data_IF_526071744114
#
_entry.id   IF_526071744114
#
_cell.length_a   1.000
_cell.length_b   1.000
_cell.length_c   1.000
_cell.angle_alpha   90.00
_cell.angle_beta   90.00
_cell.angle_gamma   90.00
#
_symmetry.space_group_name_H-M   'P 1'
#
loop_
_entity.id
_entity.type
_entity.pdbx_description
1 polymer ?
#
# COMPACT_ATOMS: atom_id res chain seq x y z
N UNK A 1 -26.47 -11.01 9.89
CA UNK A 1 -25.38 -12.05 9.70
C UNK A 1 -24.17 -11.31 8.42
N UNK A 2 -23.01 -11.15 9.02
CA UNK A 2 -21.97 -10.65 8.34
C UNK A 2 -21.37 -10.92 7.24
N UNK A 3 -21.47 -10.37 5.91
CA UNK A 3 -21.49 -10.79 4.63
C UNK A 3 -20.00 -11.67 4.54
N UNK A 4 -19.03 -10.96 5.44
CA UNK A 4 -17.71 -11.45 5.38
C UNK A 4 -17.48 -12.59 5.67
N UNK A 5 -18.39 -13.73 6.69
CA UNK A 5 -17.75 -14.48 7.23
C UNK A 5 -18.66 -15.63 6.35
N UNK A 6 -20.00 -15.15 5.25
CA UNK A 6 -20.64 -16.23 4.34
C UNK A 6 -19.45 -16.18 3.09
N UNK A 7 -18.88 -14.69 2.78
CA UNK A 7 -18.03 -15.17 1.73
C UNK A 7 -16.94 -15.59 2.25
N UNK A 8 -15.85 -15.45 3.46
CA UNK A 8 -14.96 -16.71 3.87
C UNK A 8 -15.33 -18.44 3.57
N UNK A 9 -16.58 -18.73 4.39
CA UNK A 9 -17.11 -19.55 4.18
C UNK A 9 -17.18 -20.27 2.65
N UNK A 10 -17.77 -19.50 1.82
CA UNK A 10 -18.33 -19.94 0.43
C UNK A 10 -16.67 -20.22 0.17
N UNK A 11 -15.49 -19.49 0.01
CA UNK A 11 -14.20 -19.35 -0.56
C UNK A 11 -13.37 -20.59 -0.49
N UNK A 12 -13.56 -20.57 1.20
CA UNK A 12 -13.02 -21.69 1.92
C UNK A 12 -13.48 -23.51 1.31
N UNK A 13 -14.74 -23.00 1.06
CA UNK A 13 -15.41 -24.46 0.49
C UNK A 13 -14.75 -25.02 -0.92
N UNK A 14 -14.91 -23.97 -1.63
CA UNK A 14 -14.26 -23.95 -3.25
C UNK A 14 -12.62 -23.98 -3.45
N UNK A 15 -11.90 -23.49 -2.15
CA UNK A 15 -10.47 -23.48 -2.49
C UNK A 15 -9.74 -23.11 -0.79
N UNK A 16 -9.12 -24.38 -0.70
CA UNK A 16 -9.09 -24.50 0.84
C UNK A 16 -7.64 -23.70 1.81
N UNK A 17 -7.06 -23.35 0.20
CA UNK A 17 -6.36 -22.49 0.99
C UNK A 17 -6.59 -20.97 0.27
N UNK A 18 -7.46 -20.70 0.35
CA UNK A 18 -7.97 -19.12 -0.12
C UNK A 18 -8.01 -18.12 1.05
N UNK A 19 -8.67 -19.08 2.32
CA UNK A 19 -8.62 -18.60 3.47
C UNK A 19 -7.41 -17.90 3.83
N UNK A 20 -6.14 -18.49 3.97
CA UNK A 20 -4.91 -18.09 4.14
C UNK A 20 -4.49 -16.87 3.44
N UNK A 21 -4.88 -16.84 2.01
CA UNK A 21 -4.27 -15.83 1.17
C UNK A 21 -5.18 -14.46 1.68
N UNK A 22 -6.82 -14.34 1.83
CA UNK A 22 -7.30 -13.57 2.42
C UNK A 22 -7.02 -12.71 3.71
N UNK A 23 -6.99 -13.69 4.64
CA UNK A 23 -6.51 -13.14 5.70
C UNK A 23 -5.04 -12.62 5.72
N UNK A 24 -4.19 -12.39 5.01
CA UNK A 24 -2.92 -11.90 4.31
C UNK A 24 -3.19 -11.07 4.11
N UNK A 25 -4.09 -10.92 3.08
CA UNK A 25 -4.85 -9.51 2.50
C UNK A 25 -5.16 -8.83 3.61
N UNK A 26 -6.07 -8.94 4.27
CA UNK A 26 -6.61 -8.10 5.60
C UNK A 26 -5.64 -7.44 6.31
N UNK A 27 -4.27 -8.21 6.63
CA UNK A 27 -3.25 -7.53 7.77
C UNK A 27 -2.34 -6.44 6.63
N UNK A 28 -2.53 -6.79 5.06
CA UNK A 28 -1.73 -5.94 4.44
C UNK A 28 -2.51 -4.30 4.46
N UNK A 29 -4.36 -4.73 4.44
CA UNK A 29 -4.97 -3.66 4.69
C UNK A 29 -4.92 -2.91 5.62
N UNK A 30 -4.81 -3.60 7.02
CA UNK A 30 -4.64 -3.07 8.04
C UNK A 30 -2.99 -2.32 8.22
N UNK A 31 -2.29 -2.62 7.98
CA UNK A 31 -0.83 -1.68 8.04
C UNK A 31 -0.64 -0.69 7.06
N UNK A 32 -1.68 -0.55 5.86
CA UNK A 32 -1.32 0.51 5.16
C UNK A 32 -2.52 1.50 5.98
N UNK A 33 -3.25 1.00 6.52
CA UNK A 33 -4.36 2.45 7.07
C UNK A 33 -3.51 2.82 7.89
N UNK A 34 -2.82 2.03 8.95
CA UNK A 34 -1.88 2.76 10.04
C UNK A 34 -0.70 3.50 9.38
N UNK A 35 -0.21 3.02 8.44
CA UNK A 35 0.71 3.60 7.68
C UNK A 35 -0.05 5.43 7.06
N UNK A 36 -1.05 5.20 6.57
CA UNK A 36 -1.62 6.40 6.34
C UNK A 36 -2.24 7.30 7.43
N UNK A 37 -2.55 6.73 8.74
CA UNK A 37 -2.52 7.46 10.15
C UNK A 37 -1.33 8.42 10.08
N UNK A 38 -0.05 7.33 10.08
CA UNK A 38 1.12 8.57 10.39
C UNK A 38 1.36 9.36 9.55
N UNK A 39 1.20 8.72 8.35
CA UNK A 39 1.39 10.25 7.26
C UNK A 39 0.43 11.29 7.37
N UNK A 40 -0.84 10.86 7.74
CA UNK A 40 -1.87 12.25 7.97
C UNK A 40 -1.45 13.15 9.92
N UNK A 41 -1.30 12.22 10.04
CA UNK A 41 -0.26 12.88 12.14
C UNK A 41 0.74 13.57 11.48
N UNK A 42 1.61 13.17 10.93
CA UNK A 42 3.27 14.29 10.26
C UNK A 42 2.99 15.04 9.42
N UNK A 43 2.03 14.76 8.58
CA UNK A 43 1.47 15.94 7.14
C UNK A 43 1.29 17.36 7.66
N UNK A 44 0.42 17.32 8.98
CA UNK A 44 0.37 18.34 9.93
C UNK A 44 1.12 19.42 10.47
N UNK A 45 2.20 18.75 10.51
CA UNK A 45 3.90 19.07 10.69
C UNK A 45 4.73 20.02 9.89
N UNK A 46 4.21 19.76 8.24
CA UNK A 46 5.05 20.38 7.03
C UNK A 46 4.58 21.45 6.53
N UNK A 47 5.37 22.11 6.56
CA UNK A 47 4.31 23.79 5.22
C UNK A 47 4.13 23.15 4.15
N UNK A 48 2.59 23.77 3.79
CA UNK A 48 1.99 23.30 2.80
C UNK A 48 2.74 23.54 1.51
N UNK A 49 3.68 24.25 1.13
CA UNK A 49 4.20 24.90 0.17
C UNK A 49 5.68 24.02 -0.27
N UNK A 50 6.04 23.14 0.63
CA UNK A 50 6.93 22.11 0.99
C UNK A 50 6.43 21.46 -0.50
N UNK A 51 7.77 21.01 -0.44
CA UNK A 51 7.75 19.29 -1.78
C UNK A 51 7.15 17.79 -0.65
N UNK A 52 7.64 18.28 -0.07
CA UNK A 52 7.30 16.71 1.36
C UNK A 52 6.27 17.07 1.17
N UNK A 53 5.63 18.22 1.74
CA UNK A 53 3.93 18.01 2.03
C UNK A 53 3.27 17.53 0.66
N UNK A 54 4.27 18.03 -0.54
CA UNK A 54 3.12 17.68 -1.81
C UNK A 54 3.15 16.34 -1.97
N UNK A 55 4.16 15.37 -1.93
CA UNK A 55 4.60 14.12 -1.63
C UNK A 55 3.45 13.59 -0.87
N UNK A 56 3.59 13.78 0.42
CA UNK A 56 3.31 13.25 1.57
C UNK A 56 1.22 13.46 1.39
N UNK A 57 0.70 14.18 0.76
CA UNK A 57 -0.43 14.45 0.45
C UNK A 57 -1.14 13.97 -0.82
N UNK A 58 -0.68 14.43 -1.75
CA UNK A 58 -1.02 13.97 -3.30
C UNK A 58 -0.64 12.86 -3.86
N UNK A 59 0.52 11.82 -3.53
CA UNK A 59 1.31 11.28 -3.99
C UNK A 59 0.82 9.94 -2.96
N UNK A 60 0.28 9.88 -1.75
CA UNK A 60 -0.07 9.25 -1.10
C UNK A 60 0.00 7.32 -1.38
N UNK A 61 -1.02 7.40 -2.81
CA UNK A 61 -0.86 6.06 -3.13
C UNK A 61 -0.02 5.23 -3.28
N UNK A 62 1.44 6.37 -3.96
CA UNK A 62 2.95 5.73 -4.07
C UNK A 62 3.16 5.15 -2.58
N UNK A 63 2.87 5.08 -1.84
CA UNK A 63 3.93 4.57 -1.10
C UNK A 63 2.54 2.77 -0.53
N UNK A 64 1.80 3.11 -0.54
CA UNK A 64 1.29 1.11 -1.42
C UNK A 64 1.50 0.81 -2.34
N UNK A 65 2.49 1.10 -3.53
CA UNK A 65 2.64 0.35 -4.14
C UNK A 65 4.04 -0.42 -4.11
N UNK A 66 3.80 -1.50 -3.97
CA UNK A 66 4.61 -2.79 -3.65
C UNK A 66 5.97 -2.56 -4.44
N UNK A 67 5.84 -2.10 -5.98
CA UNK A 67 7.13 -2.31 -6.60
C UNK A 67 7.41 -0.65 -7.17
N UNK A 68 7.49 0.26 -6.89
CA UNK A 68 7.83 1.68 -7.19
C UNK A 68 8.63 1.70 -8.47
N UNK A 69 8.65 2.56 -9.51
CA UNK A 69 8.96 2.32 -10.62
C UNK A 69 10.25 3.65 -10.16
N UNK A 70 12.01 2.66 -10.07
CA UNK A 70 12.81 3.84 -9.64
C UNK A 70 13.54 4.15 -11.20
N UNK A 71 12.99 4.12 -12.71
CA UNK A 71 14.30 4.18 -13.81
C UNK A 71 13.20 4.87 -14.34
N UNK A 72 12.25 4.99 -14.83
CA UNK A 72 10.85 5.67 -15.67
C UNK A 72 10.99 7.36 -14.62
N UNK A 73 11.04 8.24 -15.56
CA UNK A 73 10.71 9.47 -14.99
C UNK A 73 9.21 10.22 -15.70
N UNK A 74 8.69 10.42 -15.23
CA UNK A 74 7.24 10.70 -14.94
C UNK A 74 6.77 12.18 -14.83
N UNK A 75 5.89 12.64 -15.45
CA UNK A 75 5.31 14.17 -14.60
C UNK A 75 4.13 13.82 -13.39
N UNK A 76 4.60 14.20 -12.31
CA UNK A 76 3.83 13.54 -11.42
C UNK A 76 3.29 14.82 -10.37
N UNK A 77 1.73 14.26 -11.10
CA UNK A 77 0.57 15.54 -10.71
C UNK A 77 0.73 15.57 -8.86
N UNK A 78 0.52 16.61 -8.81
CA UNK A 78 0.42 17.02 -6.75
C UNK A 78 2.06 17.56 -6.67
N UNK A 79 3.10 17.01 -7.08
CA UNK A 79 4.41 17.27 -6.66
C UNK A 79 4.84 18.35 -7.67
N UNK A 80 3.91 18.50 -9.03
CA UNK A 80 4.12 19.02 -10.31
C UNK A 80 5.73 19.24 -11.02
N UNK A 81 6.32 18.20 -10.65
CA UNK A 81 7.52 17.73 -11.57
C UNK A 81 7.74 16.88 -12.24
N UNK A 82 9.14 16.46 -12.85
CA UNK A 82 9.19 15.22 -13.84
C UNK A 82 10.51 14.21 -12.54
N UNK A 83 9.89 13.08 -12.22
CA UNK A 83 10.55 12.57 -10.67
C UNK A 83 9.70 11.07 -11.30
N UNK A 84 11.55 10.45 -10.45
CA UNK A 84 10.18 8.82 -10.93
C UNK A 84 9.75 8.59 -9.29
N UNK A 85 8.96 7.72 -9.30
CA UNK A 85 7.92 6.80 -8.52
C UNK A 85 9.17 6.83 -7.06
N UNK A 86 9.82 6.32 -6.99
CA UNK A 86 10.97 6.00 -5.80
C UNK A 86 11.84 6.86 -5.75
N UNK A 87 11.92 7.82 -6.13
CA UNK A 87 12.22 8.92 -5.73
C UNK A 87 11.20 10.29 -5.00
N UNK A 88 10.43 10.03 -6.01
CA UNK A 88 9.08 10.78 -4.50
C UNK A 88 8.82 10.25 -3.24
N UNK A 89 8.99 8.43 -3.19
CA UNK A 89 8.67 8.02 -2.10
C UNK A 89 10.12 8.63 -1.21
N UNK A 90 11.27 8.26 -2.10
CA UNK A 90 12.04 8.76 -0.79
C UNK A 90 11.93 10.44 -0.23
N UNK A 91 11.29 11.56 -1.21
CA UNK A 91 11.18 12.66 -0.46
C UNK A 91 10.13 12.41 0.93
N UNK A 92 9.07 11.87 0.36
CA UNK A 92 8.17 11.49 1.63
C UNK A 92 8.70 10.82 3.03
N UNK A 93 9.60 10.05 2.48
CA UNK A 93 10.09 8.71 3.70
C UNK A 93 11.27 9.61 4.63
N UNK A 94 12.00 10.63 4.07
CA UNK A 94 13.02 11.31 4.45
C UNK A 94 13.00 12.32 5.59
N UNK A 95 11.42 12.50 5.44
CA UNK A 95 10.64 13.32 6.76
C UNK A 95 10.78 13.64 8.01
N UNK A 96 10.25 12.37 8.02
CA UNK A 96 9.88 11.39 9.62
C UNK A 96 10.41 10.41 9.77
N UNK A 97 11.37 9.97 10.68
CA UNK A 97 11.66 8.47 10.77
C UNK A 97 10.75 7.69 11.31
N UNK A 98 9.60 8.65 11.93
CA UNK A 98 8.90 7.22 12.10
C UNK A 98 7.59 6.82 10.99
N UNK A 99 7.50 7.80 10.16
CA UNK A 99 6.67 7.80 8.65
C UNK A 99 7.73 6.63 7.98
N UNK A 100 8.89 6.70 7.97
CA UNK A 100 10.08 5.90 7.49
C UNK A 100 9.94 4.51 7.62
N UNK A 101 10.04 4.15 8.76
CA UNK A 101 9.73 2.83 9.65
C UNK A 101 8.64 2.18 9.07
N UNK A 102 7.63 3.14 9.08
CA UNK A 102 5.94 2.72 8.86
C UNK A 102 6.11 1.99 7.46
N UNK A 103 6.83 2.90 6.56
CA UNK A 103 6.53 2.43 4.69
C UNK A 103 7.27 1.09 4.57
N UNK A 104 8.93 1.09 5.78
CA UNK A 104 9.97 0.41 5.21
C UNK A 104 9.05 -1.34 6.11
N UNK A 105 8.19 -0.91 7.14
CA UNK A 105 7.22 -2.52 7.44
C UNK A 105 6.34 -3.25 6.69
N UNK A 106 5.63 -1.89 5.94
CA UNK A 106 4.25 -2.05 5.03
C UNK A 106 5.05 -2.67 3.84
N UNK A 107 6.12 -2.49 3.63
CA UNK A 107 6.85 -3.18 2.32
C UNK A 107 7.04 -4.70 2.37
N UNK A 108 7.98 -4.89 3.88
CA UNK A 108 8.49 -5.47 4.12
C UNK A 108 7.28 -6.97 4.27
N UNK A 109 6.48 -6.72 4.86
CA UNK A 109 4.98 -7.40 5.46
C UNK A 109 4.77 -7.86 3.83
N UNK A 110 4.22 -6.24 2.88
CA UNK A 110 3.69 -6.86 1.97
C UNK A 110 4.34 -8.14 1.13
N UNK A 111 5.62 -7.92 0.75
CA UNK A 111 6.49 -8.93 0.36
C UNK A 111 6.40 -10.15 1.09
N UNK A 112 6.41 -10.40 2.53
CA UNK A 112 6.34 -11.22 3.04
C UNK A 112 5.19 -12.17 2.58
N UNK A 113 3.62 -11.77 2.92
CA UNK A 113 2.78 -12.40 2.87
C UNK A 113 2.05 -12.28 1.54
N UNK A 114 2.49 -11.42 0.32
CA UNK A 114 1.81 -11.60 -0.76
C UNK A 114 2.38 -11.63 -1.70
N UNK A 115 4.05 -11.68 -2.21
CA UNK A 115 5.17 -11.87 -2.83
C UNK A 115 4.63 -13.39 -3.78
N UNK A 116 4.71 -14.15 -3.32
CA UNK A 116 4.34 -15.68 -4.08
C UNK A 116 3.09 -15.48 -4.59
N UNK A 117 2.33 -14.85 -3.69
CA UNK A 117 0.50 -15.30 -3.66
C UNK A 117 -0.01 -14.34 -4.43
N UNK A 118 0.46 -13.15 -4.70
CA UNK A 118 0.07 -12.23 -5.11
C UNK A 118 -0.68 -12.40 -6.62
N UNK A 119 -0.42 -13.15 -7.03
CA UNK A 119 -0.97 -13.75 -9.06
C UNK A 119 -2.21 -14.96 -8.17
N UNK A 120 -2.32 -16.03 -6.80
CA UNK A 120 -2.88 -16.74 -6.85
C UNK A 120 -4.05 -15.86 -6.19
N UNK A 121 -4.01 -14.89 -5.29
CA UNK A 121 -5.14 -13.99 -5.02
C UNK A 121 -5.67 -13.27 -6.08
N UNK A 122 -5.30 -12.64 -6.89
CA UNK A 122 -5.90 -12.32 -7.86
C UNK A 122 -6.81 -13.06 -8.92
N UNK A 123 -6.22 -14.53 -8.95
CA UNK A 123 -7.02 -15.68 -9.92
C UNK A 123 -8.18 -16.25 -9.09
N UNK A 124 -8.32 -16.10 -7.91
CA UNK A 124 -9.08 -16.30 -6.98
C UNK A 124 -10.21 -15.31 -6.42
N UNK A 125 -10.10 -14.31 -7.01
CA UNK A 125 -10.70 -13.00 -6.79
C UNK A 125 -11.24 -13.02 -7.85
N UNK A 126 -10.94 -13.22 -9.20
CA UNK A 126 -11.57 -12.90 -10.75
C UNK A 126 -12.14 -14.20 -11.08
N UNK A 127 -11.93 -15.35 -10.38
CA UNK A 127 -12.90 -16.66 -10.50
C UNK A 127 -14.64 -16.13 -9.72
N UNK A 128 -14.09 -15.57 -8.84
CA UNK A 128 -15.41 -15.24 -7.86
C UNK A 128 -16.00 -14.36 -8.12
N UNK A 129 -15.05 -13.13 -9.04
CA UNK A 129 -16.53 -12.41 -9.31
C UNK A 129 -17.16 -12.49 -10.89
N UNK A 130 -16.42 -13.41 -11.61
CA UNK A 130 -16.90 -13.95 -12.85
C UNK A 130 -18.68 -14.60 -12.71
#
# INVERSE_FOLDING_TARGET
MDMNASYQAFVHELFPNAELIIDRFHIIQLMGRTMDTIRTQYLKQLDKHSREYKVLKSLWRLFHKANPDAQKSRYLFGLNEYSTEQNAIDIGTDTFPAFKTAYETYIDLHDALMGRHADELKNIITKLSA
#
